data_IF_123457660459
#
_entry.id   IF_123457660459
#
_cell.length_a   1.000
_cell.length_b   1.000
_cell.length_c   1.000
_cell.angle_alpha   90.00
_cell.angle_beta   90.00
_cell.angle_gamma   90.00
#
_symmetry.space_group_name_H-M   'P 1'
#
loop_
_entity.id
_entity.type
_entity.pdbx_description
1 polymer ?
#
# COMPACT_ATOMS: atom_id res chain seq x y z
N UNK A 1 17.48 15.11 2.18
CA UNK A 1 17.47 13.99 0.97
C UNK A 1 15.67 13.78 1.29
N UNK A 2 15.31 14.40 -0.17
CA UNK A 2 13.73 14.52 0.02
C UNK A 2 13.48 13.22 -1.56
N UNK A 3 12.81 12.90 -0.78
CA UNK A 3 11.65 11.05 -2.20
C UNK A 3 11.71 12.04 -2.83
N UNK A 4 11.79 12.53 -3.99
CA UNK A 4 10.88 12.69 -5.19
C UNK A 4 9.93 11.80 -5.53
N UNK A 5 8.55 12.23 -5.30
CA UNK A 5 7.59 11.61 -5.88
C UNK A 5 7.46 11.40 -7.39
N UNK A 6 7.65 10.51 -7.78
CA UNK A 6 7.60 10.17 -9.24
C UNK A 6 5.98 10.65 -9.50
N UNK A 7 6.36 10.93 -10.97
CA UNK A 7 4.33 11.52 -11.31
C UNK A 7 3.93 10.63 -11.03
N UNK A 8 2.75 10.54 -9.98
CA UNK A 8 1.63 9.41 -10.24
C UNK A 8 2.15 8.73 -8.55
N UNK A 9 3.10 8.85 -7.80
CA UNK A 9 3.67 8.49 -6.97
C UNK A 9 2.65 9.58 -5.83
N UNK A 10 1.93 8.65 -4.66
CA UNK A 10 1.40 8.88 -3.34
C UNK A 10 1.32 8.62 -2.04
N UNK A 11 1.77 8.53 -1.24
CA UNK A 11 1.68 7.75 0.49
C UNK A 11 0.25 7.74 1.30
N UNK A 12 -0.46 7.01 1.33
CA UNK A 12 -1.14 6.48 2.78
C UNK A 12 -0.45 6.23 4.06
N UNK A 13 -1.16 6.13 5.35
CA UNK A 13 -0.76 6.18 6.15
C UNK A 13 -1.57 4.96 7.41
N UNK A 14 -1.59 3.95 7.69
CA UNK A 14 -2.73 2.76 7.65
C UNK A 14 -2.47 2.37 9.15
N UNK A 15 -3.18 2.46 10.53
CA UNK A 15 -3.03 1.62 11.40
C UNK A 15 -3.41 0.43 11.74
N UNK A 16 -2.81 -0.32 11.36
CA UNK A 16 -2.36 -1.69 12.08
C UNK A 16 -2.64 -2.76 13.42
N UNK A 17 -1.92 -1.18 13.93
CA UNK A 17 -1.47 -2.17 15.44
C UNK A 17 -2.43 -2.83 16.22
N UNK A 18 -3.42 -2.77 16.31
CA UNK A 18 -4.91 -3.60 16.33
C UNK A 18 -4.79 -4.64 16.06
N UNK A 19 -4.18 -5.40 14.87
CA UNK A 19 -4.33 -6.46 14.23
C UNK A 19 -5.18 -6.28 13.49
N UNK A 20 -5.92 -5.45 12.54
CA UNK A 20 -6.70 -5.31 11.63
C UNK A 20 -6.43 -5.76 10.25
N UNK A 21 -7.03 -6.29 9.55
CA UNK A 21 -6.85 -6.73 8.14
C UNK A 21 -6.47 -5.46 7.57
N UNK A 22 -5.82 -5.83 6.55
CA UNK A 22 -5.80 -4.14 5.35
C UNK A 22 -7.07 -4.33 4.35
N UNK A 23 -7.65 -5.50 3.78
CA UNK A 23 -8.79 -5.55 3.06
C UNK A 23 -8.27 -5.53 1.29
N UNK A 24 -7.06 -6.12 1.75
CA UNK A 24 -6.52 -5.62 0.20
C UNK A 24 -5.51 -7.01 -0.33
N UNK A 25 -6.63 -7.57 -1.56
CA UNK A 25 -5.22 -8.88 -2.09
C UNK A 25 -4.23 -8.45 -3.31
N UNK A 26 -2.96 -8.90 -3.44
CA UNK A 26 -2.03 -8.73 -4.04
C UNK A 26 -1.25 -8.88 -4.96
N UNK A 27 -0.77 -8.98 -5.94
CA UNK A 27 0.06 -9.17 -6.78
C UNK A 27 1.39 -9.49 -6.66
N UNK A 28 2.45 -10.18 -7.22
CA UNK A 28 3.83 -9.60 -6.70
C UNK A 28 4.59 -10.40 -7.99
N UNK A 29 4.08 -10.95 -8.96
CA UNK A 29 4.61 -11.83 -10.14
C UNK A 29 5.40 -10.51 -11.05
N UNK A 30 5.63 -9.27 -10.49
CA UNK A 30 6.73 -8.65 -11.31
C UNK A 30 7.90 -8.33 -10.62
N UNK A 31 7.82 -9.40 -9.35
CA UNK A 31 9.33 -9.31 -8.62
C UNK A 31 9.55 -8.17 -8.00
N UNK A 32 9.20 -6.75 -8.26
CA UNK A 32 9.33 -5.15 -7.53
C UNK A 32 8.53 -4.36 -7.05
N UNK A 33 6.77 -4.78 -7.33
CA UNK A 33 5.94 -4.41 -6.60
C UNK A 33 4.85 -4.93 -6.19
N UNK A 34 3.69 -4.54 -5.44
CA UNK A 34 2.09 -5.85 -5.04
C UNK A 34 1.35 -5.05 -5.67
N UNK A 35 0.81 -4.92 -6.65
CA UNK A 35 -0.16 -4.83 -7.21
C UNK A 35 -1.70 -5.16 -7.03
N UNK A 36 -2.45 -3.93 -6.55
CA UNK A 36 -3.77 -4.31 -5.48
C UNK A 36 -4.54 -4.99 -6.81
N UNK A 37 -4.90 -5.94 -6.44
CA UNK A 37 -6.15 -7.04 -7.80
C UNK A 37 -7.70 -6.54 -7.21
N UNK A 38 -7.59 -6.37 -5.56
CA UNK A 38 -9.34 -6.63 -5.03
C UNK A 38 -8.91 -5.38 -3.81
N UNK A 39 -10.24 -4.81 -3.68
CA UNK A 39 -10.37 -4.40 -2.25
C UNK A 39 -11.60 -4.47 -2.06
N UNK A 40 -11.56 -5.27 -0.80
CA UNK A 40 -12.17 -6.19 0.26
C UNK A 40 -12.18 -4.92 1.61
N UNK A 41 -13.25 -5.31 2.38
CA UNK A 41 -13.22 -4.82 3.78
C UNK A 41 -12.07 -4.65 4.82
N UNK A 42 -11.14 -3.84 5.12
CA UNK A 42 -10.49 -3.19 5.92
C UNK A 42 -10.18 -2.21 5.93
N UNK A 43 -8.36 -1.92 6.43
CA UNK A 43 -8.38 -0.37 6.62
C UNK A 43 -8.25 0.34 5.65
N UNK A 44 -7.93 -0.39 4.43
CA UNK A 44 -7.85 0.62 2.87
C UNK A 44 -9.38 1.06 2.49
N UNK A 45 -10.34 0.25 2.65
CA UNK A 45 -11.95 0.61 2.34
C UNK A 45 -12.16 1.78 3.95
N UNK A 46 -11.91 1.55 4.81
CA UNK A 46 -11.76 2.90 6.08
C UNK A 46 -11.66 4.30 5.54
N UNK A 47 -9.84 4.21 5.09
CA UNK A 47 -8.58 5.19 4.22
C UNK A 47 -9.81 5.54 3.31
N UNK A 48 -10.24 4.86 2.31
CA UNK A 48 -11.01 5.18 0.95
C UNK A 48 -12.18 6.52 1.18
N UNK A 49 -13.02 5.74 2.15
CA UNK A 49 -14.40 6.09 2.78
C UNK A 49 -13.62 7.98 3.62
N UNK A 50 -12.60 7.76 4.22
CA UNK A 50 -12.51 9.10 4.87
C UNK A 50 -11.57 9.77 3.65
N UNK A 51 -10.44 9.76 2.74
CA UNK A 51 -9.99 10.24 1.96
C UNK A 51 -10.58 9.94 0.52
N UNK A 52 -11.13 11.08 0.40
CA UNK A 52 -11.69 11.32 -1.50
C UNK A 52 -10.94 11.61 -2.02
N UNK A 53 -9.64 12.02 -1.84
CA UNK A 53 -8.75 12.66 -3.01
C UNK A 53 -7.70 11.66 -3.30
N UNK A 54 -7.41 10.93 -2.37
CA UNK A 54 -5.92 9.87 -2.15
C UNK A 54 -6.80 8.73 -1.98
N UNK A 55 -7.85 8.18 -2.78
CA UNK A 55 -8.19 7.09 -2.78
C UNK A 55 -7.29 5.68 -3.03
N UNK A 56 -7.25 4.60 -2.65
CA UNK A 56 -6.30 3.34 -3.24
C UNK A 56 -7.33 2.92 -4.36
N UNK A 57 -7.18 2.30 -5.35
CA UNK A 57 -7.99 1.75 -6.12
C UNK A 57 -7.53 0.43 -6.74
N UNK A 58 -8.04 -0.32 -7.24
CA UNK A 58 -7.51 -1.80 -7.73
C UNK A 58 -6.86 -1.28 -9.85
N UNK A 59 -5.83 -1.85 -9.56
CA UNK A 59 -4.58 -1.26 -10.67
C UNK A 59 -3.50 -0.47 -10.02
N UNK A 60 -3.50 -0.17 -8.61
CA UNK A 60 -2.97 0.85 -8.08
C UNK A 60 -1.48 -0.16 -7.80
N UNK A 61 -0.03 0.22 -7.33
CA UNK A 61 0.89 -0.60 -6.93
C UNK A 61 1.34 -0.16 -5.72
N UNK A 62 1.54 -1.13 -4.44
CA UNK A 62 2.64 -0.11 -3.25
C UNK A 62 3.83 -0.83 -3.95
N UNK A 63 4.85 0.13 -4.45
CA UNK A 63 6.18 0.45 -4.32
C UNK A 63 6.91 0.30 -3.24
N UNK A 64 6.32 1.05 -1.75
CA UNK A 64 7.67 0.85 -0.91
C UNK A 64 6.37 0.78 0.38
N UNK A 65 6.66 0.11 1.58
CA UNK A 65 5.77 -0.02 2.91
C UNK A 65 7.24 0.09 3.89
N UNK A 66 7.02 1.22 4.80
CA UNK A 66 7.98 1.75 5.84
C UNK A 66 9.25 1.52 5.81
N UNK A 67 9.54 2.65 4.45
CA UNK A 67 10.39 2.75 4.06
C UNK A 67 11.41 1.73 3.01
N UNK A 68 10.66 0.31 3.02
CA UNK A 68 11.18 -0.37 2.30
C UNK A 68 10.46 -0.85 1.10
N UNK A 69 11.91 -0.96 -0.14
CA UNK A 69 11.16 -0.93 -1.51
C UNK A 69 12.33 -2.33 -2.43
N UNK A 70 13.30 -2.60 -1.63
CA UNK A 70 14.32 -3.38 -2.42
C UNK A 70 14.01 -4.61 -2.47
N UNK A 71 13.03 -5.13 -1.90
CA UNK A 71 12.42 -6.46 -2.13
C UNK A 71 10.91 -6.93 -1.69
N UNK A 72 10.75 -7.56 -3.00
CA UNK A 72 8.77 -7.40 -2.73
C UNK A 72 8.41 -8.77 -1.93
N UNK A 73 9.26 -9.78 -1.40
CA UNK A 73 8.98 -10.56 -0.32
C UNK A 73 8.76 -9.51 1.20
N UNK A 74 9.79 -8.88 1.21
CA UNK A 74 9.92 -7.92 2.13
C UNK A 74 9.01 -7.29 2.66
N UNK A 75 8.32 -6.42 1.30
CA UNK A 75 6.81 -5.75 1.03
C UNK A 75 5.70 -6.22 1.66
N UNK A 76 5.98 -7.60 1.39
CA UNK A 76 4.36 -8.75 2.18
C UNK A 76 4.56 -9.09 3.50
N UNK A 77 6.27 -9.32 4.00
CA UNK A 77 6.37 -9.09 5.42
C UNK A 77 5.96 -8.22 6.61
N UNK A 78 6.31 -6.94 5.56
CA UNK A 78 6.06 -5.72 6.47
C UNK A 78 4.94 -5.59 6.83
N UNK A 79 3.80 -5.70 5.05
CA UNK A 79 2.17 -5.18 5.44
C UNK A 79 1.78 -6.17 6.35
N UNK A 80 2.46 -7.18 7.15
CA UNK A 80 1.73 -8.68 7.48
C UNK A 80 1.96 -7.73 9.31
N UNK A 81 2.62 -7.11 9.68
CA UNK A 81 3.32 -6.82 10.84
C UNK A 81 2.37 -5.90 11.03
N UNK A 82 2.00 -5.98 13.16
CA UNK A 82 0.98 -5.39 13.45
C UNK A 82 1.65 -3.51 13.90
N UNK A 83 1.51 -2.97 13.28
CA UNK A 83 1.95 -1.67 13.19
C UNK A 83 1.07 -0.27 12.65
N UNK A 84 1.85 1.02 12.61
CA UNK A 84 1.80 1.51 12.05
C UNK A 84 2.73 1.14 10.47
N UNK A 85 1.50 1.22 9.21
CA UNK A 85 1.87 1.51 7.98
C UNK A 85 2.15 2.16 7.09
N UNK A 86 3.07 2.77 6.59
CA UNK A 86 3.02 3.95 5.38
C UNK A 86 3.37 3.93 4.26
N UNK A 87 2.65 3.25 3.85
CA UNK A 87 2.46 2.91 2.11
C UNK A 87 2.96 3.84 0.97
N UNK A 88 3.66 3.63 0.22
CA UNK A 88 3.82 4.43 -1.27
C UNK A 88 3.18 4.32 -2.22
N UNK A 89 2.49 4.36 -2.87
CA UNK A 89 1.71 3.76 -3.90
C UNK A 89 1.88 4.66 -5.33
N UNK A 90 1.66 4.12 -6.73
CA UNK A 90 1.67 4.16 -7.97
C UNK A 90 0.56 4.38 -8.15
N UNK A 91 -0.10 5.31 -9.18
CA UNK A 91 -1.36 5.06 -9.76
C UNK A 91 -1.25 4.06 -10.56
N UNK A 92 -2.39 3.10 -10.76
CA UNK A 92 -2.59 2.25 -12.01
C UNK A 92 -3.01 3.40 -13.03
N UNK A 93 -2.33 2.80 -14.40
CA UNK A 93 -2.92 3.70 -15.76
C UNK A 93 -3.43 2.85 -16.13
#
# INVERSE_FOLDING_TARGET
MAAQASPGEYVIQLDRKAGGRLGIDVDHKDGETLLIEVINEGLVMDWNNANKKDKVTVGDRIVEVNGINSDVLQLVDECKKNQVLVLKLRRGQ
#
